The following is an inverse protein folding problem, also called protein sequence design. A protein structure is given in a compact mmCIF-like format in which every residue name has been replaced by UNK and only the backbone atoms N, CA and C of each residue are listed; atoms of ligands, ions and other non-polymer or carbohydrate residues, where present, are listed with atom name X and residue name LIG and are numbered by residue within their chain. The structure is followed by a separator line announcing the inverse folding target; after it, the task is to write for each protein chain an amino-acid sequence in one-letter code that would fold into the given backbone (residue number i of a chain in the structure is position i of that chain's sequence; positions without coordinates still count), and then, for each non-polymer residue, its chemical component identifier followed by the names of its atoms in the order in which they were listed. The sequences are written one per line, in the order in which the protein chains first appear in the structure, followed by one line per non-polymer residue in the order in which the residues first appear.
data_IF_898981508238
#
_entry.id   IF_898981508238
#
_cell.length_a   1.000
_cell.length_b   1.000
_cell.length_c   1.000
_cell.angle_alpha   90.00
_cell.angle_beta   90.00
_cell.angle_gamma   90.00
#
_symmetry.space_group_name_H-M   'P 1'
#
loop_
_entity.id
_entity.type
_entity.pdbx_description
1 polymer ?
#
# COMPACT_ATOMS: atom_id res chain seq x y z
N UNK A 1 27.84 -28.02 47.64
CA UNK A 1 29.07 -26.32 47.30
C UNK A 1 28.68 -26.18 45.32
N UNK A 2 27.61 -25.33 44.99
CA UNK A 2 28.20 -25.20 43.82
C UNK A 2 28.71 -23.96 43.27
N UNK A 3 29.81 -23.54 42.81
CA UNK A 3 30.27 -22.50 42.05
C UNK A 3 29.19 -21.89 41.18
N UNK A 4 29.04 -20.77 42.00
CA UNK A 4 28.31 -19.47 41.45
C UNK A 4 29.41 -19.00 40.24
N UNK A 5 29.43 -19.05 38.58
CA UNK A 5 30.25 -18.70 38.35
C UNK A 5 29.83 -16.83 37.82
N UNK A 6 30.05 -15.98 38.31
CA UNK A 6 29.72 -14.44 37.87
C UNK A 6 29.60 -14.50 36.40
N UNK A 7 28.91 -14.03 35.83
CA UNK A 7 28.76 -13.32 34.73
C UNK A 7 28.72 -12.04 34.67
N UNK A 8 29.94 -10.63 34.56
CA UNK A 8 29.88 -9.91 34.07
C UNK A 8 29.99 -10.15 32.75
N UNK A 9 28.78 -9.60 32.32
CA UNK A 9 28.58 -8.83 30.41
C UNK A 9 27.74 -7.99 30.61
N UNK A 10 29.45 -7.07 30.33
CA UNK A 10 28.84 -5.49 29.72
C UNK A 10 27.76 -5.62 28.94
N UNK A 11 26.77 -4.81 29.35
CA UNK A 11 25.78 -4.09 29.01
C UNK A 11 26.10 -3.50 27.29
N UNK A 12 26.23 -4.50 26.19
CA UNK A 12 26.37 -3.80 25.05
C UNK A 12 25.44 -2.86 24.73
N UNK A 13 25.69 -1.29 24.48
CA UNK A 13 24.52 -0.70 24.14
C UNK A 13 24.05 -0.96 22.95
N UNK A 14 22.92 -2.04 22.58
CA UNK A 14 22.12 -1.97 21.78
C UNK A 14 21.70 -1.05 21.23
N UNK A 15 22.12 -0.54 19.37
CA UNK A 15 21.81 0.61 19.04
C UNK A 15 20.31 0.68 19.09
N UNK A 16 20.05 2.25 19.33
CA UNK A 16 18.94 2.79 19.55
C UNK A 16 18.02 2.37 18.75
N UNK A 17 16.97 1.29 19.20
CA UNK A 17 15.94 0.90 17.61
C UNK A 17 15.44 2.02 17.14
N UNK A 18 14.99 3.18 17.56
CA UNK A 18 14.46 4.08 17.09
C UNK A 18 15.01 4.68 15.65
N UNK A 19 16.27 4.97 15.37
CA UNK A 19 16.61 5.92 14.19
C UNK A 19 16.01 4.89 12.77
N UNK A 20 16.11 3.34 12.95
CA UNK A 20 15.49 2.59 12.41
C UNK A 20 14.15 2.86 11.52
N UNK A 21 13.51 3.00 12.92
CA UNK A 21 11.99 3.06 12.61
C UNK A 21 11.65 4.01 11.58
N UNK A 22 12.22 5.43 12.27
CA UNK A 22 11.68 6.77 11.74
C UNK A 22 12.94 6.50 10.54
N UNK A 23 13.86 6.33 10.27
CA UNK A 23 14.07 5.84 8.49
C UNK A 23 13.33 5.25 8.02
N UNK A 24 12.61 3.73 8.10
CA UNK A 24 11.89 3.02 7.36
C UNK A 24 10.78 3.28 6.74
N UNK A 25 10.26 4.24 8.13
CA UNK A 25 8.91 5.21 7.72
C UNK A 25 9.35 6.12 7.27
N UNK A 26 9.98 7.15 6.88
CA UNK A 26 10.65 8.03 5.81
C UNK A 26 10.56 7.54 4.69
N UNK A 27 11.66 6.16 4.15
CA UNK A 27 11.52 5.91 2.88
C UNK A 27 10.13 5.08 2.74
N UNK A 28 9.48 4.83 3.56
CA UNK A 28 7.72 4.48 3.06
C UNK A 28 7.10 5.33 2.73
N UNK A 29 7.26 6.48 3.05
CA UNK A 29 6.62 7.60 3.24
C UNK A 29 7.19 8.07 1.59
N UNK A 30 8.37 8.55 1.29
CA UNK A 30 8.93 9.08 0.00
C UNK A 30 8.75 7.83 -0.92
N UNK A 31 9.03 6.50 -1.00
CA UNK A 31 8.22 5.75 -1.87
C UNK A 31 6.89 5.84 -2.26
N UNK A 32 5.66 5.85 -1.80
CA UNK A 32 4.86 6.40 -1.59
C UNK A 32 4.46 7.55 -2.51
N UNK A 33 5.28 8.66 -1.67
CA UNK A 33 5.13 9.84 -2.64
C UNK A 33 5.66 9.98 -4.14
N UNK A 34 6.80 9.09 -3.94
CA UNK A 34 7.44 8.75 -5.47
C UNK A 34 6.77 8.60 -6.35
N UNK A 35 6.38 7.23 -6.01
CA UNK A 35 5.30 6.57 -7.05
C UNK A 35 3.72 6.84 -7.45
N UNK A 36 3.60 8.03 -6.28
CA UNK A 36 1.91 8.62 -6.32
C UNK A 36 1.70 9.88 -7.57
N UNK A 37 3.09 10.92 -6.87
CA UNK A 37 3.68 11.75 -8.46
C UNK A 37 3.89 11.14 -9.18
N UNK A 38 4.74 10.23 -9.76
CA UNK A 38 4.82 10.02 -10.59
C UNK A 38 3.61 9.17 -11.90
N UNK A 39 2.65 8.77 -11.10
CA UNK A 39 1.90 8.09 -11.45
C UNK A 39 0.61 8.56 -13.21
N UNK A 40 0.59 7.78 -14.22
CA UNK A 40 0.56 8.32 -15.05
C UNK A 40 -1.02 8.57 -15.37
N UNK A 41 -1.78 9.63 -15.55
CA UNK A 41 -3.37 9.60 -15.81
C UNK A 41 -3.91 8.10 -16.07
N UNK A 42 -3.47 7.25 -17.07
CA UNK A 42 -4.41 6.51 -17.65
C UNK A 42 -4.38 5.23 -16.35
N UNK A 43 -3.12 5.43 -15.56
CA UNK A 43 -2.98 4.29 -14.00
C UNK A 43 -3.60 4.99 -13.44
N UNK A 44 -4.18 6.20 -13.17
CA UNK A 44 -4.92 7.21 -11.95
C UNK A 44 -6.40 6.33 -12.72
N UNK A 45 -6.76 6.30 -13.67
CA UNK A 45 -8.13 5.85 -14.07
C UNK A 45 -8.30 4.42 -13.66
N UNK A 46 -7.34 3.80 -14.25
CA UNK A 46 -7.62 2.44 -14.02
C UNK A 46 -7.94 2.16 -12.65
N UNK A 47 -7.54 2.95 -11.41
CA UNK A 47 -7.31 2.61 -10.11
C UNK A 47 -8.69 2.68 -9.92
N UNK A 48 -9.42 3.96 -9.99
CA UNK A 48 -10.86 4.31 -10.01
C UNK A 48 -11.54 3.25 -10.63
N UNK A 49 -11.85 2.70 -11.94
CA UNK A 49 -12.42 1.96 -12.30
C UNK A 49 -11.94 0.19 -11.65
N UNK A 50 -10.71 0.04 -11.20
CA UNK A 50 -10.82 -1.19 -10.16
C UNK A 50 -11.52 -1.25 -8.78
N UNK A 51 -11.53 0.47 -8.41
CA UNK A 51 -12.25 0.42 -7.06
C UNK A 51 -14.03 0.26 -7.66
N UNK A 52 -14.50 0.61 -8.55
CA UNK A 52 -15.94 0.61 -9.24
C UNK A 52 -16.07 -0.86 -9.74
N UNK A 53 -15.45 -1.68 -9.64
CA UNK A 53 -15.40 -3.37 -10.41
C UNK A 53 -15.56 -3.29 -11.78
N UNK A 54 -15.05 -1.81 -12.56
CA UNK A 54 -14.95 -2.27 -13.81
C UNK A 54 -13.64 -1.70 -14.17
N UNK A 55 -12.44 -2.37 -13.58
CA UNK A 55 -10.86 -1.83 -14.05
C UNK A 55 -10.95 -2.46 -15.81
N UNK A 56 -10.08 -1.08 -16.42
CA UNK A 56 -9.71 -1.56 -17.39
C UNK A 56 -8.27 -1.54 -17.70
N UNK A 57 -7.68 -2.86 -17.96
CA UNK A 57 -6.53 -3.42 -17.86
C UNK A 57 -5.94 -2.64 -18.87
N UNK A 58 -6.00 -2.64 -20.06
CA UNK A 58 -5.25 -1.84 -21.20
C UNK A 58 -4.90 -0.66 -20.81
N UNK A 59 -5.46 0.12 -19.42
CA UNK A 59 -4.79 1.67 -19.30
C UNK A 59 -3.72 1.13 -18.08
N UNK A 60 -3.32 -0.24 -17.75
CA UNK A 60 -1.99 -0.50 -17.37
C UNK A 60 -1.17 -0.96 -17.96
N UNK A 61 -1.45 -0.98 -19.21
CA UNK A 61 -0.34 -2.05 -20.24
C UNK A 61 0.87 -2.95 -19.62
N UNK A 62 0.31 -3.56 -18.75
CA UNK A 62 0.65 -4.74 -18.20
C UNK A 62 0.22 -6.17 -19.23
N UNK A 63 0.47 -7.03 -19.59
CA UNK A 63 -0.06 -8.78 -19.84
C UNK A 63 -0.31 -8.95 -18.46
N UNK A 64 -1.67 -9.87 -18.40
CA UNK A 64 -1.47 -10.77 -17.70
C UNK A 64 -1.39 -10.38 -15.54
N UNK A 65 -1.63 -8.68 -15.61
CA UNK A 65 -2.29 -8.44 -14.91
C UNK A 65 -3.05 -8.35 -13.90
N UNK A 66 -4.55 -9.24 -14.11
CA UNK A 66 -5.72 -9.51 -13.53
C UNK A 66 -5.36 -11.41 -13.08
N UNK A 67 -4.29 -11.44 -13.43
CA UNK A 67 -3.86 -13.06 -13.04
C UNK A 67 -3.54 -13.33 -11.70
N UNK A 68 -2.56 -12.31 -10.62
CA UNK A 68 -1.94 -12.20 -9.68
C UNK A 68 -2.60 -12.93 -8.36
N UNK A 69 -2.48 -13.80 -7.53
CA UNK A 69 -3.79 -14.03 -6.81
C UNK A 69 -4.15 -12.94 -5.75
N UNK A 70 -2.94 -12.29 -5.31
CA UNK A 70 -3.13 -10.23 -4.97
C UNK A 70 -4.19 -9.88 -5.65
N UNK A 71 -4.19 -9.86 -6.57
CA UNK A 71 -5.29 -8.54 -7.68
C UNK A 71 -6.66 -9.54 -7.30
N UNK A 72 -6.46 -10.48 -7.33
CA UNK A 72 -7.86 -11.46 -7.34
C UNK A 72 -8.50 -11.10 -6.03
N UNK A 73 -7.55 -11.66 -4.99
CA UNK A 73 -8.11 -11.19 -3.52
C UNK A 73 -8.46 -9.93 -3.26
N UNK A 74 -7.87 -8.73 -4.12
CA UNK A 74 -8.66 -7.69 -3.64
C UNK A 74 -9.37 -7.35 -4.59
N UNK A 75 -10.10 -8.08 -5.55
CA UNK A 75 -11.34 -8.17 -6.28
C UNK A 75 -12.23 -8.30 -5.03
N UNK A 76 -11.95 -9.57 -5.21
CA UNK A 76 -12.92 -10.56 -4.12
C UNK A 76 -13.90 -9.94 -2.71
N UNK A 77 -12.44 -8.74 -1.77
CA UNK A 77 -12.67 -7.88 -0.77
C UNK A 77 -13.27 -7.00 -1.23
N UNK A 78 -13.37 -6.36 -2.22
CA UNK A 78 -14.25 -5.24 -3.01
C UNK A 78 -15.40 -5.37 -3.55
N UNK A 79 -15.44 -7.06 -3.55
CA UNK A 79 -17.32 -7.27 -4.02
C UNK A 79 -17.93 -7.83 -2.36
N UNK A 80 -17.51 -7.47 -1.60
CA UNK A 80 -17.94 -7.46 -0.46
C UNK A 80 -18.96 -6.04 0.16
N UNK A 81 -18.34 -5.34 -0.61
CA UNK A 81 -18.82 -3.79 0.22
C UNK A 81 -20.45 -3.68 -0.27
N UNK A 82 -20.62 -2.91 0.49
CA UNK A 82 -22.54 -2.07 0.04
C UNK A 82 -21.97 -0.98 -0.92
N UNK A 83 -23.32 -0.94 -2.08
CA UNK A 83 -23.04 -0.33 -2.88
C UNK A 83 -22.57 1.45 -2.66
N UNK A 84 -23.08 2.03 -1.11
CA UNK A 84 -23.23 3.61 -1.07
C UNK A 84 -22.25 3.79 -0.41
N UNK A 85 -21.04 2.19 0.15
CA UNK A 85 -19.50 2.54 0.72
C UNK A 85 -18.92 2.60 -0.04
N UNK A 86 -19.25 2.05 -1.67
CA UNK A 86 -18.08 1.67 -2.45
C UNK A 86 -17.87 3.30 -3.10
N UNK A 87 -19.62 4.08 -3.58
CA UNK A 87 -19.57 5.26 -3.88
C UNK A 87 -18.42 5.85 -3.04
N UNK A 88 -18.85 6.09 -1.88
CA UNK A 88 -18.17 7.20 -1.23
C UNK A 88 -16.51 6.61 -1.02
N UNK A 89 -16.25 5.61 -1.46
CA UNK A 89 -14.48 5.40 -1.53
C UNK A 89 -14.42 5.63 -3.16
N UNK A 90 -15.23 5.52 -4.08
CA UNK A 90 -14.44 6.18 -5.40
C UNK A 90 -14.85 7.60 -4.98
N UNK A 91 -15.68 7.80 -4.90
CA UNK A 91 -15.82 9.86 -4.83
C UNK A 91 -14.34 10.29 -4.23
N UNK A 92 -13.89 9.60 -3.14
CA UNK A 92 -13.10 9.90 -2.47
C UNK A 92 -11.59 9.40 -3.14
N UNK A 93 -11.45 8.64 -3.55
CA UNK A 93 -10.39 8.20 -4.54
C UNK A 93 -10.36 9.10 -5.66
N UNK A 94 -11.42 9.59 -6.40
CA UNK A 94 -11.78 10.19 -7.79
C UNK A 94 -10.66 11.58 -7.20
N UNK A 95 -11.22 12.09 -6.09
CA UNK A 95 -10.53 13.59 -5.99
C UNK A 95 -9.21 13.20 -5.60
N UNK A 96 -8.73 12.37 -4.95
CA UNK A 96 -7.13 12.47 -4.00
C UNK A 96 -5.87 12.04 -5.86
N UNK A 97 -7.11 11.68 -6.81
CA UNK A 97 -6.73 11.01 -7.95
C UNK A 97 -6.37 12.02 -8.71
N UNK A 98 -7.27 13.67 -8.37
CA UNK A 98 -7.74 14.45 -9.49
C UNK A 98 -8.34 14.17 -11.01
N UNK A 99 -9.38 12.94 -10.87
CA UNK A 99 -9.60 12.58 -11.84
C UNK A 99 -11.58 12.97 -11.37
N UNK A 100 -11.64 13.65 -12.55
CA UNK A 100 -13.33 14.35 -12.54
C UNK A 100 -14.29 12.85 -13.19
N UNK A 101 -14.91 11.87 -12.18
CA UNK A 101 -16.01 11.43 -12.72
C UNK A 101 -17.16 11.95 -12.41
N UNK A 102 -17.80 12.95 -14.12
CA UNK A 102 -19.00 13.44 -13.72
C UNK A 102 -19.90 12.49 -14.02
#
# INVERSE_FOLDING_TARGET
MILRRSASRTLMAWPSRTSRLDTQRAAREQLVETIAGAMPAPHRKFLVGFKKRTPDWEKLGLPDAAEPPAVEFKQLNLDKLPDDVRAKLVERLSKVLGIEDG
#
